data_IF_475154851085
#
_entry.id   IF_475154851085
#
_cell.length_a   1.000
_cell.length_b   1.000
_cell.length_c   1.000
_cell.angle_alpha   90.00
_cell.angle_beta   90.00
_cell.angle_gamma   90.00
#
_symmetry.space_group_name_H-M   'P 1'
#
loop_
_entity.id
_entity.type
_entity.pdbx_description
1 polymer ?
#
# COMPACT_ATOMS: atom_id res chain seq x y z
N UNK A 1 5.15 -32.80 74.09
CA UNK A 1 6.65 -32.02 73.60
C UNK A 1 6.54 -30.92 72.93
N UNK A 2 6.67 -29.38 73.30
CA UNK A 2 6.71 -28.56 72.11
C UNK A 2 5.53 -28.33 71.05
N UNK A 3 5.11 -27.47 70.72
CA UNK A 3 5.39 -25.72 71.23
C UNK A 3 4.02 -24.97 70.10
N UNK A 4 3.30 -23.77 71.16
CA UNK A 4 2.93 -22.63 70.82
C UNK A 4 2.65 -22.05 69.23
N UNK A 5 2.07 -21.78 68.63
CA UNK A 5 1.75 -20.21 68.84
C UNK A 5 -0.10 -19.54 68.30
N UNK A 6 -0.98 -18.69 69.21
CA UNK A 6 -1.68 -18.32 68.44
C UNK A 6 -1.38 -16.90 67.56
N UNK A 7 -1.96 -16.67 66.26
CA UNK A 7 -2.10 -15.53 65.84
C UNK A 7 -3.11 -14.94 64.84
N UNK A 8 -3.57 -13.97 65.38
CA UNK A 8 -5.03 -13.10 65.10
C UNK A 8 -5.36 -12.87 63.45
N UNK A 9 -6.91 -12.72 63.03
CA UNK A 9 -7.11 -11.82 61.96
C UNK A 9 -6.50 -11.73 60.63
N UNK A 10 -7.20 -11.77 59.89
CA UNK A 10 -8.03 -10.75 59.34
C UNK A 10 -8.63 -10.74 58.21
N UNK A 11 -10.24 -10.71 58.37
CA UNK A 11 -11.09 -10.70 57.27
C UNK A 11 -10.29 -9.70 56.11
N UNK A 12 -10.81 -10.22 55.02
CA UNK A 12 -10.20 -9.81 53.59
C UNK A 12 -11.27 -9.58 53.00
N UNK A 13 -12.51 -8.54 52.75
CA UNK A 13 -13.01 -8.80 51.80
C UNK A 13 -12.38 -8.25 50.05
N UNK A 14 -12.53 -9.22 49.59
CA UNK A 14 -12.12 -9.06 47.93
C UNK A 14 -12.96 -8.56 47.40
N UNK A 15 -12.45 -7.46 47.34
CA UNK A 15 -13.62 -6.25 46.16
C UNK A 15 -13.55 -6.88 45.04
N UNK A 16 -14.02 -7.47 44.35
CA UNK A 16 -14.21 -7.86 42.47
C UNK A 16 -13.88 -6.88 41.74
N UNK A 17 -13.14 -6.23 41.04
CA UNK A 17 -12.96 -5.27 39.43
C UNK A 17 -13.75 -5.63 38.76
N UNK A 18 -14.62 -4.57 39.10
CA UNK A 18 -15.17 -4.92 37.32
C UNK A 18 -14.59 -4.73 36.20
N UNK A 19 -15.01 -6.39 35.40
CA UNK A 19 -14.00 -6.18 33.96
C UNK A 19 -14.30 -5.26 32.74
N UNK A 20 -13.23 -3.95 32.75
CA UNK A 20 -13.50 -3.05 31.65
C UNK A 20 -14.06 -3.51 30.61
N UNK A 21 -14.99 -3.19 29.49
CA UNK A 21 -15.15 -3.38 28.32
C UNK A 21 -14.43 -3.09 27.49
N UNK A 22 -13.71 -4.13 26.37
CA UNK A 22 -13.02 -4.27 25.56
C UNK A 22 -14.32 -3.69 24.39
N UNK A 23 -14.46 -2.43 24.36
CA UNK A 23 -15.38 -2.02 22.69
C UNK A 23 -15.20 -0.73 22.31
N UNK A 24 -14.18 -0.13 22.09
CA UNK A 24 -13.77 1.48 21.47
C UNK A 24 -12.57 1.63 20.72
N UNK A 25 -11.63 0.79 20.68
CA UNK A 25 -10.65 0.80 20.32
C UNK A 25 -10.38 0.75 18.71
N UNK A 26 -11.15 0.01 18.22
CA UNK A 26 -11.52 -0.35 16.86
C UNK A 26 -12.04 0.60 15.55
N UNK A 27 -13.41 1.26 15.99
CA UNK A 27 -14.22 2.35 15.81
C UNK A 27 -13.71 3.42 15.23
N UNK A 28 -12.72 3.51 16.52
CA UNK A 28 -11.79 5.13 16.25
C UNK A 28 -10.85 5.03 15.73
N UNK A 29 -10.32 3.88 15.13
CA UNK A 29 -9.36 3.40 14.31
C UNK A 29 -9.42 3.58 13.15
N UNK A 30 -11.05 2.63 12.83
CA UNK A 30 -11.46 2.73 11.22
C UNK A 30 -12.25 4.05 11.01
N UNK A 31 -12.51 5.17 12.31
CA UNK A 31 -13.25 6.49 11.73
C UNK A 31 -11.99 7.26 11.41
N UNK A 32 -10.76 6.88 11.85
CA UNK A 32 -9.14 7.70 11.52
C UNK A 32 -9.10 7.49 10.44
N UNK A 33 -8.92 6.22 9.71
CA UNK A 33 -8.40 5.72 8.63
C UNK A 33 -9.38 6.22 7.53
N UNK A 34 -10.75 6.13 7.69
CA UNK A 34 -11.51 6.93 6.91
C UNK A 34 -11.50 8.08 6.43
N UNK A 35 -11.21 9.25 7.76
CA UNK A 35 -10.80 10.34 7.40
C UNK A 35 -9.60 10.49 7.10
N UNK A 36 -8.62 10.20 6.86
CA UNK A 36 -7.26 10.17 6.28
C UNK A 36 -7.80 9.91 4.59
N UNK A 37 -8.37 8.75 4.29
CA UNK A 37 -8.60 8.49 2.86
C UNK A 37 -9.54 9.77 2.33
N UNK A 38 -10.16 10.32 3.38
CA UNK A 38 -11.28 11.26 2.71
C UNK A 38 -10.15 12.56 2.27
N UNK A 39 -9.36 13.10 3.24
CA UNK A 39 -8.48 13.82 3.25
C UNK A 39 -7.57 13.75 1.94
N UNK A 40 -7.17 12.60 2.17
CA UNK A 40 -5.94 12.14 0.79
C UNK A 40 -7.17 12.39 -0.92
N UNK A 41 -8.36 12.20 -1.05
CA UNK A 41 -9.63 12.44 -2.10
C UNK A 41 -9.34 13.85 -2.76
N UNK A 42 -9.40 14.47 -1.48
CA UNK A 42 -9.57 16.03 -1.32
C UNK A 42 -8.51 17.02 -2.34
N UNK A 43 -7.47 16.35 -2.39
CA UNK A 43 -5.83 16.92 -2.88
C UNK A 43 -5.75 15.66 -4.15
N UNK A 44 -6.82 14.80 -4.57
CA UNK A 44 -6.92 14.36 -5.87
C UNK A 44 -6.09 14.69 -6.89
N UNK A 45 -5.28 14.39 -7.90
CA UNK A 45 -4.78 14.42 -8.88
C UNK A 45 -5.43 13.49 -10.35
N UNK A 46 -6.56 14.78 -10.87
CA UNK A 46 -6.98 14.24 -11.81
C UNK A 46 -6.47 13.73 -13.40
N UNK A 47 -6.30 13.18 -13.50
CA UNK A 47 -5.69 12.18 -14.78
C UNK A 47 -6.40 11.62 -16.18
N UNK A 48 -6.13 12.06 -17.18
CA UNK A 48 -6.80 11.90 -18.38
C UNK A 48 -7.91 12.58 -18.44
N UNK A 49 -7.81 13.57 -19.51
CA UNK A 49 -8.78 14.63 -19.98
C UNK A 49 -9.25 14.45 -21.64
N UNK A 50 -10.54 14.34 -22.01
CA UNK A 50 -11.43 14.20 -23.45
C UNK A 50 -10.88 14.56 -24.50
N UNK A 51 -9.35 14.01 -25.23
CA UNK A 51 -8.34 14.31 -26.21
C UNK A 51 -8.25 12.99 -27.01
N UNK A 52 -8.69 12.98 -28.19
CA UNK A 52 -8.92 11.37 -28.62
C UNK A 52 -8.12 10.72 -28.49
N UNK A 53 -8.70 9.26 -28.52
CA UNK A 53 -8.31 7.88 -28.71
C UNK A 53 -6.78 7.91 -29.25
N UNK A 54 -6.01 8.04 -28.51
CA UNK A 54 -4.28 7.51 -28.77
C UNK A 54 -4.21 6.83 -28.33
N UNK A 55 -4.29 5.20 -28.98
CA UNK A 55 -4.34 3.99 -28.66
C UNK A 55 -2.71 3.71 -27.46
N UNK A 56 -2.20 4.78 -27.07
CA UNK A 56 -0.85 4.55 -26.45
C UNK A 56 -1.53 4.80 -24.71
N UNK A 57 -0.37 4.13 -23.72
CA UNK A 57 -1.16 4.53 -22.43
C UNK A 57 -0.34 5.47 -22.06
N UNK A 58 -1.46 6.78 -21.39
CA UNK A 58 -0.86 7.54 -20.48
C UNK A 58 0.18 7.32 -19.59
N UNK A 59 1.50 8.40 -19.48
CA UNK A 59 2.67 7.91 -18.28
C UNK A 59 1.88 8.69 -17.19
N UNK A 60 1.52 7.26 -16.24
CA UNK A 60 1.16 8.48 -14.38
C UNK A 60 2.08 9.11 -14.07
N UNK A 61 2.29 10.57 -13.32
CA UNK A 61 3.03 11.44 -12.91
C UNK A 61 3.85 10.25 -11.69
N UNK A 62 5.26 10.51 -12.08
CA UNK A 62 6.01 9.63 -11.07
C UNK A 62 5.56 10.31 -9.74
N UNK A 63 5.33 9.27 -8.72
CA UNK A 63 5.37 9.71 -7.13
C UNK A 63 6.49 10.71 -6.72
N UNK A 64 6.33 11.62 -5.82
CA UNK A 64 7.59 12.76 -6.04
C UNK A 64 7.42 12.55 -4.20
N UNK A 65 6.83 11.62 -3.64
CA UNK A 65 7.16 11.39 -2.26
C UNK A 65 7.76 10.32 -1.61
N UNK A 66 9.11 10.36 -0.61
CA UNK A 66 9.23 8.68 0.20
C UNK A 66 8.40 9.42 1.20
N UNK A 67 7.36 8.76 1.58
CA UNK A 67 6.35 9.32 2.59
C UNK A 67 5.33 7.87 2.59
N UNK A 68 6.08 6.91 4.04
CA UNK A 68 5.00 6.16 4.11
C UNK A 68 3.66 6.65 5.23
N UNK A 69 3.20 7.39 5.11
CA UNK A 69 2.02 8.47 5.67
C UNK A 69 1.33 8.43 4.51
N UNK A 70 -0.01 7.91 3.86
CA UNK A 70 -0.80 7.87 3.39
C UNK A 70 -1.66 9.25 3.13
N UNK A 71 -1.55 10.48 4.11
CA UNK A 71 -2.06 11.37 3.93
C UNK A 71 -0.76 12.28 2.98
N UNK A 72 0.21 11.75 2.71
CA UNK A 72 1.34 12.56 2.21
C UNK A 72 1.45 11.82 0.70
N UNK A 73 0.93 10.80 0.49
CA UNK A 73 0.93 9.83 -0.57
C UNK A 73 0.09 10.62 -1.69
N UNK A 74 0.87 10.57 -3.36
CA UNK A 74 0.05 10.94 -4.48
C UNK A 74 -1.58 9.61 -4.55
N UNK A 75 -2.32 10.35 -4.60
CA UNK A 75 -3.65 10.34 -4.85
C UNK A 75 -4.37 10.78 -6.48
N UNK A 76 -4.09 9.42 -7.48
CA UNK A 76 -4.53 10.06 -8.51
C UNK A 76 -5.73 8.81 -8.94
N UNK A 77 -7.05 10.18 -9.42
CA UNK A 77 -8.09 9.55 -9.79
C UNK A 77 -7.94 9.82 -11.31
N UNK A 78 -8.16 8.41 -11.77
CA UNK A 78 -8.51 8.00 -13.38
C UNK A 78 -9.23 8.38 -14.27
N UNK A 79 -9.77 8.96 -15.43
CA UNK A 79 -10.52 9.06 -16.43
C UNK A 79 -10.53 7.25 -16.91
N UNK A 80 -11.86 6.53 -17.39
CA UNK A 80 -11.61 5.82 -18.83
C UNK A 80 -10.39 5.95 -19.70
N UNK A 81 -9.35 5.20 -19.59
CA UNK A 81 -8.27 4.91 -20.83
C UNK A 81 -7.65 4.37 -20.36
N UNK A 82 -6.30 4.32 -20.97
CA UNK A 82 -5.03 3.67 -20.50
C UNK A 82 -4.13 4.29 -19.74
N UNK A 83 -2.96 4.10 -19.13
CA UNK A 83 -2.10 4.75 -18.37
C UNK A 83 -1.18 3.20 -18.23
N UNK A 84 0.44 3.98 -17.43
CA UNK A 84 1.47 2.75 -17.29
C UNK A 84 2.07 3.76 -15.93
N UNK A 85 2.92 2.71 -15.13
CA UNK A 85 3.77 3.28 -14.79
C UNK A 85 5.06 2.15 -14.87
N UNK A 86 6.16 2.75 -14.66
CA UNK A 86 7.33 1.80 -14.23
C UNK A 86 8.21 1.88 -13.16
N UNK A 87 9.57 1.41 -13.11
CA UNK A 87 10.46 1.26 -12.06
C UNK A 87 11.45 2.45 -12.95
N UNK A 88 12.37 3.28 -11.73
CA UNK A 88 13.10 4.25 -12.17
C UNK A 88 14.25 3.70 -13.10
N UNK A 89 14.67 4.57 -14.48
CA UNK A 89 15.39 3.94 -15.56
C UNK A 89 14.68 2.87 -16.52
N UNK A 90 13.68 2.24 -15.81
CA UNK A 90 13.17 1.69 -17.76
C UNK A 90 12.51 2.28 -18.17
N UNK A 91 12.74 1.54 -19.60
CA UNK A 91 13.56 0.70 -20.18
C UNK A 91 15.20 0.60 -20.26
N UNK A 92 15.64 1.65 -20.07
CA UNK A 92 16.88 1.93 -20.10
C UNK A 92 18.25 1.56 -19.51
N UNK A 93 17.98 1.58 -18.15
CA UNK A 93 18.47 0.66 -17.05
C UNK A 93 17.92 -0.01 -15.68
N UNK A 94 18.73 -0.44 -15.41
CA UNK A 94 18.29 -1.62 -14.10
C UNK A 94 17.59 -0.42 -13.04
N UNK A 95 16.78 -0.92 -12.27
CA UNK A 95 16.45 0.45 -11.08
C UNK A 95 17.68 0.55 -10.34
N UNK A 96 17.59 1.80 -9.80
CA UNK A 96 18.90 2.20 -8.53
C UNK A 96 18.37 1.59 -6.82
N UNK A 97 19.28 1.31 -6.64
CA UNK A 97 19.36 0.76 -5.09
C UNK A 97 18.84 1.65 -4.00
N UNK A 98 17.77 1.41 -3.19
CA UNK A 98 17.14 2.35 -2.44
C UNK A 98 16.08 3.16 -2.99
N UNK A 99 15.66 2.90 -4.32
CA UNK A 99 14.52 3.19 -5.06
C UNK A 99 13.15 2.93 -4.31
N UNK A 100 12.36 4.08 -4.37
CA UNK A 100 11.30 4.07 -3.61
C UNK A 100 10.02 4.86 -4.17
N UNK A 101 8.87 4.33 -4.71
CA UNK A 101 7.67 5.47 -4.73
C UNK A 101 6.45 4.83 -4.01
N UNK A 102 5.39 5.49 -4.00
CA UNK A 102 4.83 5.10 -3.58
C UNK A 102 3.21 5.93 -4.07
N UNK A 103 1.66 5.86 -4.89
CA UNK A 103 1.10 6.45 -4.78
C UNK A 103 -0.35 5.34 -4.69
N UNK A 104 -1.64 6.36 -4.60
CA UNK A 104 -2.65 5.49 -4.55
C UNK A 104 -3.36 6.00 -6.01
N UNK A 105 -3.95 4.57 -6.60
CA UNK A 105 -5.05 4.48 -7.97
C UNK A 105 -6.70 4.50 -7.12
N UNK A 106 -7.18 5.38 -7.69
CA UNK A 106 -8.72 5.35 -8.17
C UNK A 106 -9.58 5.95 -9.27
N UNK A 107 -10.22 4.84 -9.55
CA UNK A 107 -11.03 5.47 -10.63
C UNK A 107 -12.28 6.26 -10.36
N UNK A 108 -12.47 7.25 -11.58
CA UNK A 108 -13.19 8.37 -11.39
C UNK A 108 -14.80 7.35 -11.56
N UNK A 109 -15.03 6.35 -12.64
CA UNK A 109 -15.96 5.83 -12.65
C UNK A 109 -16.43 4.69 -11.29
N UNK A 110 -15.27 4.59 -10.75
CA UNK A 110 -15.79 3.61 -9.52
C UNK A 110 -15.48 2.33 -9.86
N UNK A 111 -15.44 1.73 -11.13
CA UNK A 111 -15.41 0.44 -11.14
C UNK A 111 -13.75 0.16 -11.08
N UNK A 112 -13.73 -1.22 -11.19
CA UNK A 112 -12.39 -1.92 -10.32
C UNK A 112 -11.41 -1.86 -12.25
N UNK A 113 -10.07 -1.31 -11.77
CA UNK A 113 -9.31 -1.23 -12.88
C UNK A 113 -8.19 -2.31 -13.10
N UNK A 114 -7.79 -2.59 -14.51
CA UNK A 114 -6.97 -3.73 -14.41
C UNK A 114 -5.55 -3.13 -14.83
N UNK A 115 -4.48 -3.77 -13.86
CA UNK A 115 -3.08 -3.53 -14.06
C UNK A 115 -2.36 -4.80 -14.59
N UNK A 116 -1.69 -4.67 -15.27
CA UNK A 116 -1.12 -5.96 -16.14
C UNK A 116 0.55 -5.36 -16.69
N UNK A 117 1.59 -6.33 -15.72
CA UNK A 117 2.65 -5.63 -15.58
C UNK A 117 3.56 -6.96 -16.47
N UNK A 118 3.96 -6.58 -17.32
CA UNK A 118 4.82 -7.32 -18.75
C UNK A 118 5.82 -6.21 -19.22
N UNK A 119 6.86 -6.28 -18.90
CA UNK A 119 7.34 -7.51 -18.30
C UNK A 119 7.62 -7.18 -17.31
N UNK A 120 8.42 -8.21 -15.95
CA UNK A 120 8.47 -7.74 -14.85
C UNK A 120 9.96 -8.23 -14.69
N UNK A 121 11.18 -7.79 -13.78
CA UNK A 121 12.04 -8.83 -13.68
C UNK A 121 12.73 -7.55 -12.63
N UNK A 122 12.67 -8.28 -10.72
CA UNK A 122 12.52 -7.57 -9.74
C UNK A 122 13.06 -8.42 -9.13
N UNK A 123 14.66 -8.10 -8.25
CA UNK A 123 15.33 -9.18 -7.35
C UNK A 123 14.29 -10.39 -6.66
N UNK A 124 14.60 -11.60 -6.62
CA UNK A 124 13.98 -12.57 -6.13
C UNK A 124 13.87 -13.05 -4.78
N UNK A 125 13.26 -13.08 -3.99
CA UNK A 125 13.60 -13.59 -2.75
C UNK A 125 11.63 -14.39 -2.13
N UNK A 126 12.46 -15.83 -1.52
CA UNK A 126 11.44 -16.69 -0.92
C UNK A 126 9.73 -15.73 -0.65
N UNK A 127 10.22 -14.59 0.08
CA UNK A 127 9.11 -13.78 0.82
C UNK A 127 8.65 -12.38 0.00
N UNK A 128 10.19 -12.12 -0.96
CA UNK A 128 9.74 -10.46 -1.64
C UNK A 128 10.46 -9.40 -0.84
N UNK A 129 11.38 -9.95 0.36
CA UNK A 129 12.54 -8.74 1.31
C UNK A 129 12.94 -7.97 0.47
N UNK A 130 14.06 -8.37 -0.25
CA UNK A 130 14.91 -7.81 -0.72
C UNK A 130 14.09 -6.45 -1.63
N UNK A 131 13.71 -7.04 -2.86
CA UNK A 131 13.34 -5.73 -3.78
C UNK A 131 11.45 -6.51 -3.98
N UNK A 132 10.39 -5.54 -4.41
CA UNK A 132 9.35 -5.38 -4.57
C UNK A 132 8.61 -4.70 -4.90
N UNK A 133 7.56 -4.45 -5.84
CA UNK A 133 6.43 -4.16 -6.71
C UNK A 133 5.65 -5.02 -5.78
N UNK A 134 4.80 -3.97 -4.62
CA UNK A 134 3.17 -4.53 -3.82
C UNK A 134 2.18 -3.02 -4.17
N UNK A 135 0.74 -4.43 -4.56
CA UNK A 135 -0.41 -3.88 -5.08
C UNK A 135 -0.98 -4.63 -4.00
N UNK A 136 -1.57 -2.95 -3.05
CA UNK A 136 -2.61 -2.98 -1.94
C UNK A 136 -1.44 -4.00 -0.76
N UNK A 137 -1.84 -5.45 -0.76
CA UNK A 137 -0.94 -6.25 0.51
C UNK A 137 -0.23 -7.47 -0.34
N UNK A 138 -0.10 -7.17 -1.52
CA UNK A 138 0.30 -8.47 -2.75
C UNK A 138 1.71 -7.75 -3.15
N UNK A 139 2.92 -8.57 -2.58
CA UNK A 139 3.80 -8.32 -2.96
C UNK A 139 4.37 -9.36 -4.24
N UNK A 140 5.28 -8.37 -5.11
CA UNK A 140 5.77 -9.51 -6.33
C UNK A 140 7.00 -9.37 -6.49
N UNK A 141 7.57 -9.87 -6.78
CA UNK A 141 9.46 -10.16 -7.18
C UNK A 141 9.34 -11.05 -7.80
N UNK A 142 11.03 -11.41 -8.53
CA UNK A 142 10.80 -12.45 -9.60
C UNK A 142 10.95 -11.53 -10.66
N UNK A 143 10.80 -12.71 -11.70
CA UNK A 143 10.46 -12.78 -13.36
C UNK A 143 8.97 -13.15 -13.74
N UNK A 144 8.79 -12.09 -14.40
CA UNK A 144 7.32 -12.87 -15.83
C UNK A 144 7.06 -11.91 -15.75
N UNK A 145 5.36 -12.28 -15.60
CA UNK A 145 4.28 -11.32 -16.06
C UNK A 145 3.08 -11.51 -14.90
N UNK A 146 2.47 -10.67 -14.58
CA UNK A 146 0.83 -11.00 -14.04
C UNK A 146 -0.15 -9.84 -13.93
N UNK A 147 -1.06 -10.05 -13.66
CA UNK A 147 -2.21 -9.41 -13.79
C UNK A 147 -2.46 -8.91 -12.47
N UNK A 148 -3.22 -7.51 -12.10
CA UNK A 148 -4.36 -7.28 -10.49
C UNK A 148 -5.21 -6.33 -11.17
N UNK A 149 -6.13 -6.66 -10.19
CA UNK A 149 -7.64 -5.93 -10.19
C UNK A 149 -8.17 -5.40 -9.22
N UNK A 150 -8.32 -4.06 -9.26
CA UNK A 150 -9.20 -3.37 -8.20
C UNK A 150 -9.42 -2.03 -7.89
N UNK A 151 -10.07 -1.26 -7.02
CA UNK A 151 -10.43 0.05 -6.93
C UNK A 151 -10.39 0.51 -5.73
N UNK A 152 -10.32 1.26 -4.90
CA UNK A 152 -8.99 1.99 -5.21
C UNK A 152 -7.67 0.59 -5.34
N UNK A 153 -6.41 1.01 -5.35
CA UNK A 153 -5.24 0.41 -5.25
C UNK A 153 -3.78 1.25 -4.67
N UNK A 154 -3.63 0.65 -3.56
CA UNK A 154 -2.18 1.13 -3.44
C UNK A 154 -0.94 0.51 -4.16
N UNK A 155 -0.16 1.35 -4.80
CA UNK A 155 0.81 0.72 -5.35
C UNK A 155 2.25 1.40 -4.40
N UNK A 156 2.98 0.67 -4.13
CA UNK A 156 4.41 0.57 -3.84
C UNK A 156 5.59 -0.18 -4.23
N UNK A 157 6.52 0.61 -4.49
CA UNK A 157 7.90 0.13 -4.91
C UNK A 157 8.88 0.43 -3.74
N UNK A 158 9.80 -0.74 -3.51
CA UNK A 158 11.27 -0.93 -2.79
C UNK A 158 12.06 -1.62 -3.60
N UNK A 159 13.63 -1.10 -3.34
CA UNK A 159 14.11 -1.56 -3.20
C UNK A 159 15.53 -1.74 -2.35
N UNK A 160 16.30 -2.71 -1.80
CA UNK A 160 17.35 -2.53 -0.83
C UNK A 160 18.70 -2.29 -1.04
N UNK A 161 19.65 -2.06 -0.65
CA UNK A 161 21.22 -1.87 -1.18
C UNK A 161 22.03 -2.40 -2.11
N UNK A 162 21.45 -3.44 -2.36
CA UNK A 162 22.17 -4.12 -3.50
C UNK A 162 21.03 -5.06 -4.55
N UNK A 163 21.99 -5.92 -5.44
CA UNK A 163 21.25 -6.21 -6.87
C UNK A 163 19.69 -5.44 -6.96
N UNK A 164 20.07 -4.79 -8.34
CA UNK A 164 19.06 -4.59 -8.64
C UNK A 164 19.01 -5.10 -10.17
N UNK A 165 17.97 -5.18 -11.24
CA UNK A 165 17.21 -5.75 -12.11
C UNK A 165 16.46 -4.52 -13.06
N UNK A 166 16.08 -5.34 -14.51
CA UNK A 166 15.94 -4.25 -15.44
C UNK A 166 14.42 -4.10 -14.94
N UNK A 167 13.75 -3.94 -14.01
CA UNK A 167 12.51 -3.78 -13.58
C UNK A 167 11.26 -3.88 -14.18
N UNK A 168 10.41 -2.91 -14.00
CA UNK A 168 9.15 -3.42 -14.80
C UNK A 168 8.68 -2.40 -15.49
N UNK A 169 7.78 -2.99 -16.78
CA UNK A 169 6.34 -2.08 -16.99
C UNK A 169 4.94 -2.38 -16.33
N UNK A 170 4.02 -1.42 -16.11
CA UNK A 170 2.49 -1.66 -15.73
C UNK A 170 1.37 -1.24 -16.40
N UNK A 171 0.99 -1.48 -17.36
CA UNK A 171 -0.19 -0.72 -18.27
C UNK A 171 -1.33 -1.25 -17.45
N UNK A 172 -2.01 0.06 -16.79
CA UNK A 172 -2.92 0.12 -16.20
C UNK A 172 -4.34 0.64 -17.44
N UNK A 173 -5.71 -0.04 -17.08
CA UNK A 173 -6.60 0.00 -18.27
C UNK A 173 -7.43 -0.16 -17.07
N UNK A 174 -8.26 1.33 -17.48
CA UNK A 174 -9.83 1.59 -16.70
C UNK A 174 -10.93 2.05 -17.74
N UNK A 175 -12.00 0.89 -17.44
CA UNK A 175 -13.19 0.83 -18.03
C UNK A 175 -14.03 2.41 -17.86
#
# INVERSE_FOLDING_TARGET
MFRLTICLLVLGAALAKPAEKASDKSANHAAALKSEMLHSQKTAIEVGESRGLSDEPQPLPKPTTNSTDLRQMSYFVLNSGQYYFASTNYPNDDYPNYDYFSFVLDTASGYPMEIYCNPFDVESHPNCDYDWLQLDYTKYCGSGAFYYYGTPIVVEFSSDGSITRPGFYCRVTVP
#
